data_IF_181495186934
#
_entry.id   IF_181495186934
#
_cell.length_a   1.000
_cell.length_b   1.000
_cell.length_c   1.000
_cell.angle_alpha   90.00
_cell.angle_beta   90.00
_cell.angle_gamma   90.00
#
_symmetry.space_group_name_H-M   'P 1'
#
loop_
_entity.id
_entity.type
_entity.pdbx_description
1 polymer ?
#
# COMPACT_ATOMS: atom_id res chain seq x y z
N UNK A 1 -14.07 -66.43 -35.01
CA UNK A 1 -13.06 -65.87 -34.26
C UNK A 1 -12.56 -64.56 -35.06
N UNK A 2 -12.02 -63.60 -36.02
CA UNK A 2 -11.93 -62.61 -35.87
C UNK A 2 -13.07 -61.37 -35.70
N UNK A 3 -14.62 -61.78 -35.88
CA UNK A 3 -15.45 -60.48 -35.18
C UNK A 3 -15.00 -59.87 -33.48
N UNK A 4 -14.44 -60.78 -32.76
CA UNK A 4 -14.29 -60.40 -31.70
C UNK A 4 -12.76 -59.65 -31.25
N UNK A 5 -12.04 -59.69 -32.37
CA UNK A 5 -10.86 -59.10 -32.25
C UNK A 5 -11.43 -57.70 -32.65
N UNK A 6 -11.48 -57.63 -34.10
CA UNK A 6 -12.26 -56.18 -34.73
C UNK A 6 -13.10 -55.61 -33.59
N UNK A 7 -14.15 -56.16 -33.07
CA UNK A 7 -14.35 -55.30 -31.18
C UNK A 7 -14.14 -54.96 -31.14
N UNK A 8 -12.89 -55.36 -29.99
CA UNK A 8 -12.22 -54.92 -29.06
C UNK A 8 -10.90 -54.05 -29.79
N UNK A 9 -10.37 -54.53 -30.96
CA UNK A 9 -9.86 -52.77 -31.59
C UNK A 9 -10.23 -51.81 -31.94
N UNK A 10 -11.58 -51.92 -32.12
CA UNK A 10 -12.59 -50.46 -32.17
C UNK A 10 -12.74 -49.66 -30.73
N UNK A 11 -12.98 -50.95 -29.60
CA UNK A 11 -13.42 -50.40 -28.44
C UNK A 11 -12.02 -49.90 -28.14
N UNK A 12 -10.86 -50.48 -28.02
CA UNK A 12 -9.67 -49.69 -27.84
C UNK A 12 -9.22 -48.25 -28.54
N UNK A 13 -9.91 -48.43 -29.72
CA UNK A 13 -10.02 -47.09 -30.69
C UNK A 13 -10.46 -45.62 -30.01
N UNK A 14 -12.12 -46.55 -29.24
CA UNK A 14 -12.69 -45.30 -29.12
C UNK A 14 -11.84 -44.35 -27.73
N UNK A 15 -11.41 -45.99 -26.34
CA UNK A 15 -10.84 -45.47 -25.10
C UNK A 15 -9.42 -44.65 -25.53
N UNK A 16 -8.96 -44.64 -26.81
CA UNK A 16 -7.51 -44.18 -26.76
C UNK A 16 -7.98 -42.46 -27.44
N UNK A 17 -8.69 -42.28 -28.01
CA UNK A 17 -9.90 -41.53 -28.76
C UNK A 17 -10.09 -40.45 -27.39
N UNK A 18 -10.84 -40.97 -26.44
CA UNK A 18 -11.47 -40.21 -24.92
C UNK A 18 -10.42 -39.97 -24.04
N UNK A 19 -9.44 -40.76 -24.69
CA UNK A 19 -8.40 -40.70 -23.37
C UNK A 19 -7.36 -39.27 -23.52
N UNK A 20 -7.44 -39.24 -25.35
CA UNK A 20 -6.83 -38.08 -25.90
C UNK A 20 -7.69 -37.02 -25.98
N UNK A 21 -8.93 -36.88 -25.66
CA UNK A 21 -9.87 -35.70 -25.47
C UNK A 21 -9.59 -35.29 -24.33
N UNK A 22 -9.41 -36.00 -23.01
CA UNK A 22 -9.21 -35.40 -21.82
C UNK A 22 -8.16 -34.89 -21.46
N UNK A 23 -6.91 -35.63 -22.17
CA UNK A 23 -5.51 -34.88 -22.26
C UNK A 23 -5.49 -33.53 -22.76
N UNK A 24 -5.91 -32.98 -23.51
CA UNK A 24 -6.06 -32.28 -24.66
C UNK A 24 -7.01 -30.87 -23.51
N UNK A 25 -7.86 -31.21 -23.03
CA UNK A 25 -8.82 -30.77 -21.69
C UNK A 25 -7.97 -30.31 -20.66
N UNK A 26 -7.25 -31.09 -20.22
CA UNK A 26 -6.29 -30.99 -19.02
C UNK A 26 -5.14 -30.25 -19.42
N UNK A 27 -4.34 -30.54 -20.50
CA UNK A 27 -3.59 -29.44 -21.16
C UNK A 27 -3.83 -28.20 -21.54
N UNK A 28 -4.67 -28.10 -21.44
CA UNK A 28 -5.74 -26.93 -22.16
C UNK A 28 -5.86 -26.03 -20.02
N UNK A 29 -5.91 -26.80 -19.29
CA UNK A 29 -6.86 -26.10 -18.11
C UNK A 29 -5.40 -25.77 -17.47
N UNK A 30 -4.07 -26.59 -17.70
CA UNK A 30 -3.25 -26.08 -16.97
C UNK A 30 -2.37 -25.10 -17.30
N UNK A 31 -2.30 -25.03 -19.06
CA UNK A 31 -2.15 -23.67 -19.34
C UNK A 31 -2.93 -22.87 -18.98
N UNK A 32 -4.09 -22.06 -18.87
CA UNK A 32 -5.03 -21.30 -18.50
C UNK A 32 -4.69 -21.61 -16.96
N UNK A 33 -4.51 -22.13 -15.65
CA UNK A 33 -4.25 -22.41 -14.45
C UNK A 33 -2.75 -21.04 -14.38
N UNK A 34 -1.56 -21.48 -15.20
CA UNK A 34 -0.58 -21.16 -15.10
C UNK A 34 -0.52 -19.79 -15.63
N UNK A 35 -1.34 -19.73 -16.61
CA UNK A 35 -1.61 -18.20 -17.51
C UNK A 35 -2.62 -16.99 -16.19
N UNK A 36 -3.19 -17.51 -15.42
CA UNK A 36 -4.06 -17.00 -14.27
C UNK A 36 -2.95 -16.42 -12.82
N UNK A 37 -1.99 -17.76 -12.99
CA UNK A 37 -1.17 -17.75 -11.61
C UNK A 37 0.09 -16.75 -11.99
N UNK A 38 0.54 -16.14 -13.08
CA UNK A 38 1.52 -15.55 -13.50
C UNK A 38 1.10 -13.90 -13.68
N UNK A 39 -0.27 -13.93 -13.78
CA UNK A 39 -1.35 -12.62 -13.89
C UNK A 39 -1.01 -12.27 -12.54
N UNK A 40 -2.04 -13.06 -11.48
CA UNK A 40 -1.92 -12.91 -10.08
C UNK A 40 -0.08 -12.56 -9.66
N UNK A 41 1.09 -12.86 -9.99
CA UNK A 41 2.22 -12.75 -9.57
C UNK A 41 2.09 -11.05 -9.85
N UNK A 42 2.35 -11.23 -10.95
CA UNK A 42 2.66 -9.31 -11.42
C UNK A 42 1.53 -8.33 -10.64
N UNK A 43 0.24 -8.50 -10.17
CA UNK A 43 -0.60 -7.77 -9.28
C UNK A 43 -0.02 -7.82 -7.83
N UNK A 44 0.56 -9.14 -7.67
CA UNK A 44 0.87 -8.94 -6.06
C UNK A 44 1.85 -7.98 -6.09
N UNK A 45 2.89 -8.26 -7.28
CA UNK A 45 4.25 -7.49 -7.18
C UNK A 45 4.25 -6.10 -7.64
N UNK A 46 3.04 -5.94 -8.09
CA UNK A 46 2.85 -4.11 -8.53
C UNK A 46 2.11 -3.68 -7.53
N UNK A 47 0.96 -4.54 -6.20
CA UNK A 47 0.42 -4.23 -5.10
C UNK A 47 2.36 -4.04 -3.82
N UNK A 48 2.65 -5.03 -3.86
CA UNK A 48 4.03 -4.53 -2.92
C UNK A 48 4.88 -3.19 -3.32
N UNK A 49 5.13 -3.21 -4.51
CA UNK A 49 5.66 -1.82 -5.23
C UNK A 49 4.81 -0.77 -4.95
N UNK A 50 3.77 -0.56 -5.08
CA UNK A 50 2.96 0.24 -4.51
C UNK A 50 2.87 0.83 -3.06
N UNK A 51 2.97 -0.10 -2.06
CA UNK A 51 3.23 -0.26 -0.77
C UNK A 51 3.97 0.43 -0.39
N UNK A 52 5.39 0.20 -0.98
CA UNK A 52 6.48 0.51 -0.41
C UNK A 52 6.75 1.95 -1.18
N UNK A 53 6.31 2.64 -2.21
CA UNK A 53 5.95 3.54 -2.44
C UNK A 53 5.04 4.81 -1.45
N UNK A 54 4.02 3.81 -0.93
CA UNK A 54 3.13 4.75 -0.12
C UNK A 54 3.74 5.28 1.38
N UNK A 55 4.58 4.02 1.77
CA UNK A 55 5.11 3.95 3.16
C UNK A 55 6.47 5.18 3.20
N UNK A 56 7.04 5.51 1.89
CA UNK A 56 8.10 5.97 1.87
C UNK A 56 7.72 7.27 1.96
N UNK A 57 6.23 7.43 0.74
CA UNK A 57 5.77 8.87 1.24
C UNK A 57 5.35 9.04 2.58
N UNK A 58 5.13 8.23 3.34
CA UNK A 58 4.38 8.14 4.40
C UNK A 58 5.15 9.05 5.58
N UNK A 59 6.55 7.93 5.40
CA UNK A 59 7.63 8.35 6.41
C UNK A 59 8.03 9.62 5.69
N UNK A 60 8.23 9.90 4.90
CA UNK A 60 8.75 11.35 4.48
C UNK A 60 7.65 12.42 4.92
N UNK A 61 6.40 12.40 4.96
CA UNK A 61 4.98 13.37 5.53
C UNK A 61 5.14 13.37 6.81
N UNK A 62 5.40 12.10 7.42
CA UNK A 62 5.43 12.18 9.16
C UNK A 62 6.64 13.02 9.05
N UNK A 63 8.14 12.75 8.91
CA UNK A 63 9.02 13.85 9.14
C UNK A 63 9.18 14.66 8.90
N UNK A 64 8.35 15.67 7.47
CA UNK A 64 7.75 16.77 7.68
C UNK A 64 7.19 17.66 8.10
N UNK A 65 6.09 16.92 8.52
CA UNK A 65 5.07 17.21 9.43
C UNK A 65 5.94 16.84 11.41
N UNK A 66 6.76 16.12 11.31
CA UNK A 66 7.31 15.98 13.07
C UNK A 66 7.46 17.83 13.16
N UNK A 67 8.45 18.23 12.15
CA UNK A 67 8.93 19.89 12.55
C UNK A 67 7.98 20.76 12.37
N UNK A 68 6.99 20.44 12.20
CA UNK A 68 5.65 21.62 11.90
C UNK A 68 5.13 21.22 13.87
N UNK A 69 5.09 20.17 14.23
CA UNK A 69 4.13 19.99 15.51
C UNK A 69 5.01 20.30 16.52
N UNK A 70 6.33 20.82 17.13
CA UNK A 70 6.61 21.04 18.49
C UNK A 70 5.92 21.85 18.89
N UNK A 71 5.81 22.76 18.10
CA UNK A 71 5.28 24.43 18.58
C UNK A 71 3.94 24.71 17.72
N UNK A 72 3.39 24.08 16.95
CA UNK A 72 1.99 24.04 16.28
C UNK A 72 0.91 24.36 17.42
N UNK A 73 0.77 24.25 18.40
CA UNK A 73 0.05 24.80 19.44
C UNK A 73 0.31 25.91 20.40
N UNK A 74 1.78 26.49 20.27
CA UNK A 74 2.22 27.75 20.68
C UNK A 74 1.96 28.40 19.71
N UNK A 75 2.13 28.69 18.42
CA UNK A 75 1.96 29.48 17.15
C UNK A 75 0.85 29.75 17.08
N UNK A 76 -0.40 29.04 17.42
CA UNK A 76 -2.00 29.32 17.23
C UNK A 76 -2.25 29.82 18.58
N UNK A 77 -1.84 29.78 19.55
CA UNK A 77 -2.20 31.00 20.86
C UNK A 77 -1.66 31.89 20.96
N UNK A 78 0.02 32.19 20.24
CA UNK A 78 0.19 33.26 19.83
C UNK A 78 -0.42 34.06 18.78
N UNK A 79 -1.11 33.27 17.89
CA UNK A 79 -1.74 33.86 16.83
C UNK A 79 -3.72 34.80 17.41
N UNK A 80 -3.60 33.71 18.39
CA UNK A 80 -4.81 34.11 18.91
C UNK A 80 -4.87 35.46 20.45
N UNK A 81 -3.35 35.75 20.46
CA UNK A 81 -2.64 36.73 21.68
C UNK A 81 -2.22 35.94 22.48
N UNK A 82 -2.19 35.26 23.09
CA UNK A 82 -1.21 34.91 23.93
C UNK A 82 -0.12 35.17 24.29
N UNK A 83 0.37 35.47 25.52
CA UNK A 83 1.78 36.48 25.97
C UNK A 83 2.94 35.20 25.92
N UNK A 84 3.56 35.22 26.00
CA UNK A 84 4.88 34.46 25.98
C UNK A 84 4.80 33.28 27.71
N UNK A 85 4.82 34.03 28.34
CA UNK A 85 4.45 33.83 30.03
C UNK A 85 3.11 32.88 30.05
N UNK A 86 2.03 33.08 29.27
CA UNK A 86 0.67 31.57 29.26
C UNK A 86 1.49 30.54 28.43
N UNK A 87 2.37 30.91 27.38
CA UNK A 87 2.85 29.63 26.78
C UNK A 87 3.59 28.94 27.37
N UNK A 88 4.91 29.61 28.59
CA UNK A 88 5.54 28.66 29.52
C UNK A 88 4.38 27.94 30.13
N UNK A 89 3.76 28.81 30.91
CA UNK A 89 2.74 27.94 32.00
C UNK A 89 2.05 26.72 31.97
N UNK A 90 1.54 26.67 30.15
CA UNK A 90 0.72 26.26 29.56
C UNK A 90 1.17 24.86 28.70
N UNK A 91 2.66 25.19 28.66
CA UNK A 91 3.15 24.13 27.18
C UNK A 91 5.07 23.56 27.95
N UNK A 92 4.87 24.02 28.75
CA UNK A 92 6.94 23.34 29.53
C UNK A 92 7.30 24.29 28.29
N UNK A 93 7.19 25.37 28.03
CA UNK A 93 8.50 25.39 26.92
C UNK A 93 9.63 26.50 28.09
N UNK A 94 10.35 26.99 27.89
CA UNK A 94 11.43 27.53 28.41
C UNK A 94 11.14 28.98 27.66
N UNK A 95 11.11 29.94 29.01
CA UNK A 95 11.31 31.93 28.62
C UNK A 95 11.63 32.14 27.26
N UNK A 96 12.91 31.70 27.04
CA UNK A 96 13.64 32.30 25.58
C UNK A 96 13.03 31.25 24.48
N UNK A 97 12.46 30.12 24.55
CA UNK A 97 11.60 29.36 23.61
C UNK A 97 10.23 29.98 23.24
N UNK A 98 9.64 30.15 24.37
CA UNK A 98 8.12 31.46 24.07
C UNK A 98 8.16 32.60 24.20
N UNK A 99 9.40 33.41 24.03
CA UNK A 99 9.50 34.80 23.97
C UNK A 99 9.90 34.67 22.41
N UNK A 100 10.58 33.94 21.75
CA UNK A 100 11.54 33.89 20.40
C UNK A 100 9.97 33.34 19.62
N UNK A 101 8.50 32.13 20.03
CA UNK A 101 7.45 32.18 19.40
C UNK A 101 7.07 33.35 19.15
N UNK A 102 6.61 34.03 20.30
CA UNK A 102 5.77 35.16 19.89
C UNK A 102 6.70 36.22 19.03
N UNK A 103 7.88 36.66 19.19
CA UNK A 103 8.46 37.60 18.47
C UNK A 103 8.00 37.29 16.84
N UNK A 104 7.98 35.78 16.62
CA UNK A 104 8.68 35.22 15.28
C UNK A 104 6.68 35.18 14.65
N UNK A 105 5.96 35.22 15.44
CA UNK A 105 4.50 34.54 15.01
C UNK A 105 3.56 35.23 15.68
N UNK A 106 3.89 36.19 16.51
CA UNK A 106 2.95 37.39 16.87
C UNK A 106 2.50 38.18 16.03
N UNK A 107 1.25 38.45 16.04
CA UNK A 107 0.80 39.60 15.22
C UNK A 107 1.44 40.64 15.29
N UNK A 108 2.26 41.19 14.19
CA UNK A 108 3.10 42.63 14.92
C UNK A 108 1.93 43.54 14.94
N UNK A 109 1.69 44.14 16.05
CA UNK A 109 0.90 45.51 16.00
C UNK A 109 1.44 46.11 15.44
N UNK A 110 0.78 46.68 14.69
CA UNK A 110 0.69 47.84 13.68
C UNK A 110 0.41 48.91 14.39
N UNK A 111 1.35 49.15 15.08
CA UNK A 111 1.10 51.01 15.60
C UNK A 111 2.41 51.41 16.74
#
# INVERSE_FOLDING_TARGET
MSIGINRRLHDAQTRIEAMHEEFELLRQSISGLTAGALGVDRRVRRLEQRGKELAERQDSYEIQHADERPYGHAIRLVQQGASARRLVSELELSESEADLIVRMHGRRDSA
#
